data_IF_270892211222
#
_entry.id   IF_270892211222
#
_cell.length_a   1.000
_cell.length_b   1.000
_cell.length_c   1.000
_cell.angle_alpha   90.00
_cell.angle_beta   90.00
_cell.angle_gamma   90.00
#
_symmetry.space_group_name_H-M   'P 1'
#
loop_
_entity.id
_entity.type
_entity.pdbx_description
1 polymer ?
#
# COMPACT_ATOMS: atom_id res chain seq x y z
N UNK A 1 -19.96 -38.33 48.56
CA UNK A 1 -20.15 -36.41 47.79
C UNK A 1 -19.10 -35.60 47.86
N UNK A 2 -17.65 -36.34 47.31
CA UNK A 2 -16.84 -35.82 46.83
C UNK A 2 -16.50 -35.37 45.94
N UNK A 3 -16.17 -33.33 46.16
CA UNK A 3 -16.27 -32.63 45.03
C UNK A 3 -14.53 -32.20 43.94
N UNK A 4 -14.25 -33.65 43.24
CA UNK A 4 -13.35 -32.72 42.52
C UNK A 4 -13.09 -31.49 41.96
N UNK A 5 -12.55 -30.69 42.63
CA UNK A 5 -12.01 -29.43 41.85
C UNK A 5 -11.08 -29.63 40.73
N UNK A 6 -11.48 -29.43 39.60
CA UNK A 6 -10.91 -29.62 37.97
C UNK A 6 -9.98 -28.20 38.62
N UNK A 7 -9.07 -28.06 38.45
CA UNK A 7 -8.11 -27.12 38.60
C UNK A 7 -7.75 -26.38 36.76
N UNK A 8 -8.12 -25.91 36.59
CA UNK A 8 -8.18 -24.69 35.15
C UNK A 8 -6.63 -24.73 35.15
N UNK A 9 -6.05 -25.17 34.81
CA UNK A 9 -4.60 -24.76 34.62
C UNK A 9 -3.82 -24.24 32.95
N UNK A 10 -4.44 -22.29 32.95
CA UNK A 10 -4.02 -22.24 31.41
C UNK A 10 -2.77 -22.07 31.19
N UNK A 11 -2.64 -22.39 30.38
CA UNK A 11 -0.87 -22.44 29.61
C UNK A 11 -0.96 -20.64 29.11
N UNK A 12 -0.71 -20.38 29.97
CA UNK A 12 0.42 -18.79 30.02
C UNK A 12 1.60 -18.15 28.89
N UNK A 13 1.76 -19.43 28.52
CA UNK A 13 2.64 -19.14 27.16
C UNK A 13 2.80 -18.48 25.84
N UNK A 14 1.67 -17.26 26.12
CA UNK A 14 0.74 -16.69 24.46
C UNK A 14 2.25 -15.72 24.34
N UNK A 15 2.71 -15.18 25.45
CA UNK A 15 3.81 -14.05 25.42
C UNK A 15 4.48 -14.85 25.38
N UNK A 16 5.16 -16.02 25.01
CA UNK A 16 6.77 -16.29 24.67
C UNK A 16 6.89 -15.99 23.34
N UNK A 17 8.28 -15.50 23.46
CA UNK A 17 8.98 -14.85 22.07
C UNK A 17 8.90 -15.97 21.06
N UNK A 18 8.66 -15.65 20.23
CA UNK A 18 8.91 -16.93 19.27
C UNK A 18 10.79 -17.19 19.21
N UNK A 19 10.81 -18.13 18.80
CA UNK A 19 12.48 -19.28 18.42
C UNK A 19 13.09 -17.69 17.48
N UNK A 20 14.20 -17.37 17.70
CA UNK A 20 15.14 -16.10 17.15
C UNK A 20 15.13 -16.91 15.51
N UNK A 21 14.53 -15.96 14.68
CA UNK A 21 14.80 -15.95 12.91
C UNK A 21 16.36 -16.37 12.81
N UNK A 22 16.94 -16.99 11.64
CA UNK A 22 17.95 -17.10 11.42
C UNK A 22 18.57 -15.80 10.91
N UNK A 23 19.53 -15.78 11.30
CA UNK A 23 20.38 -14.37 10.66
C UNK A 23 20.68 -14.18 9.46
N UNK A 24 19.98 -14.52 8.16
CA UNK A 24 19.65 -14.58 7.06
C UNK A 24 18.39 -13.82 6.10
N UNK A 25 17.38 -13.87 6.89
CA UNK A 25 16.45 -13.50 6.46
C UNK A 25 15.85 -11.85 6.00
N UNK A 26 16.43 -12.18 4.36
CA UNK A 26 16.32 -10.35 3.85
C UNK A 26 15.17 -9.75 3.95
N UNK A 27 13.78 -10.55 5.10
CA UNK A 27 12.84 -9.85 5.03
C UNK A 27 12.89 -9.12 6.52
N UNK A 28 13.82 -9.42 7.07
CA UNK A 28 13.69 -9.21 8.71
C UNK A 28 13.08 -7.53 8.78
N UNK A 29 12.44 -7.26 9.90
CA UNK A 29 12.14 -6.27 10.38
C UNK A 29 13.16 -5.84 11.17
N UNK A 30 13.66 -4.44 10.28
CA UNK A 30 14.76 -3.67 10.88
C UNK A 30 14.56 -3.96 12.63
N UNK A 31 15.52 -4.51 13.21
CA UNK A 31 15.23 -4.21 15.09
C UNK A 31 16.09 -2.98 15.15
N UNK A 32 15.38 -1.91 15.19
CA UNK A 32 15.62 -0.78 15.87
C UNK A 32 15.93 -0.92 17.70
N UNK A 33 17.23 -0.44 18.03
CA UNK A 33 17.01 -0.49 19.14
C UNK A 33 15.94 0.88 19.66
N UNK A 34 15.73 0.59 20.82
CA UNK A 34 14.72 1.53 21.29
C UNK A 34 15.80 2.53 21.98
N UNK A 35 15.36 4.07 21.55
CA UNK A 35 16.34 5.01 21.84
C UNK A 35 16.46 5.07 23.29
N UNK A 36 17.79 5.44 23.21
CA UNK A 36 18.41 5.37 24.99
C UNK A 36 18.20 6.83 25.35
N UNK A 37 16.81 6.69 26.07
CA UNK A 37 16.43 7.85 27.02
C UNK A 37 15.19 8.49 26.51
N UNK A 38 14.30 8.93 27.38
CA UNK A 38 13.46 9.71 26.80
C UNK A 38 13.42 10.96 26.43
N UNK A 39 13.43 11.95 25.77
CA UNK A 39 13.37 13.32 25.67
C UNK A 39 12.48 14.17 26.66
N UNK A 40 13.51 15.35 27.41
CA UNK A 40 12.34 15.93 28.23
C UNK A 40 12.07 17.24 28.02
N UNK A 41 12.63 17.61 26.77
CA UNK A 41 11.65 19.06 26.16
C UNK A 41 11.56 18.49 24.83
N UNK A 42 10.18 18.24 24.65
CA UNK A 42 9.60 18.52 23.54
C UNK A 42 10.08 20.09 22.23
N UNK A 43 10.59 20.17 21.43
CA UNK A 43 10.81 21.28 20.55
C UNK A 43 9.92 21.28 19.40
N UNK A 44 8.53 21.96 19.28
CA UNK A 44 7.76 22.25 18.55
C UNK A 44 8.37 23.16 17.51
N UNK A 45 8.27 22.36 16.26
CA UNK A 45 8.99 23.13 15.09
C UNK A 45 7.92 24.03 14.98
N UNK A 46 8.28 25.75 15.17
CA UNK A 46 7.90 26.67 14.52
C UNK A 46 7.29 26.58 13.53
N UNK A 47 6.20 26.42 13.09
CA UNK A 47 6.37 27.36 12.02
C UNK A 47 5.71 28.59 11.35
N UNK A 48 6.59 28.96 10.60
CA UNK A 48 6.38 30.40 10.62
C UNK A 48 5.20 30.90 9.70
N UNK A 49 4.51 31.85 10.24
CA UNK A 49 3.60 32.77 9.81
C UNK A 49 3.35 32.94 8.24
N UNK A 50 3.14 32.56 7.70
CA UNK A 50 2.71 32.53 6.12
C UNK A 50 1.06 32.47 5.94
N UNK A 51 1.31 34.11 5.31
CA UNK A 51 -0.18 34.69 4.88
C UNK A 51 -0.92 33.23 4.82
N UNK A 52 -2.25 33.22 4.45
CA UNK A 52 -3.19 32.18 4.38
C UNK A 52 -3.73 32.23 2.63
N UNK A 53 -2.78 31.24 2.21
CA UNK A 53 -3.56 31.52 0.71
C UNK A 53 -4.61 30.78 0.77
N UNK A 54 -5.72 31.33 1.23
CA UNK A 54 -6.99 30.76 0.92
C UNK A 54 -7.48 30.49 -0.51
N UNK A 55 -7.00 29.47 -1.28
CA UNK A 55 -7.35 28.83 -2.84
C UNK A 55 -9.29 28.77 -2.44
N UNK A 56 -9.71 29.47 -3.53
CA UNK A 56 -11.12 29.03 -3.22
C UNK A 56 -11.21 27.67 -3.35
N UNK A 57 -11.83 27.07 -2.44
CA UNK A 57 -12.55 25.52 -2.56
C UNK A 57 -12.92 25.04 -3.61
N UNK A 58 -12.27 24.24 -4.05
CA UNK A 58 -12.89 23.55 -5.36
C UNK A 58 -14.58 23.82 -5.44
N UNK A 59 -15.10 23.93 -6.55
CA UNK A 59 -17.19 24.16 -6.21
C UNK A 59 -17.95 22.89 -6.36
N UNK A 60 -17.20 22.00 -6.15
CA UNK A 60 -17.97 20.29 -5.55
C UNK A 60 -16.86 19.85 -4.29
N UNK A 61 -17.64 19.96 -3.34
CA UNK A 61 -16.65 18.88 -2.34
C UNK A 61 -16.15 17.66 -2.31
N UNK A 62 -16.51 16.99 -3.73
CA UNK A 62 -16.24 15.73 -4.08
C UNK A 62 -14.41 15.98 -4.76
N UNK A 63 -13.80 17.42 -5.21
CA UNK A 63 -12.79 18.11 -5.33
C UNK A 63 -11.65 18.33 -4.27
N UNK A 64 -12.23 17.71 -2.75
CA UNK A 64 -11.63 17.62 -1.73
C UNK A 64 -10.69 16.64 -1.71
N UNK A 65 -11.10 15.19 -2.26
CA UNK A 65 -10.63 14.34 -2.33
C UNK A 65 -9.04 14.15 -2.52
N UNK A 66 -8.30 12.94 -1.93
CA UNK A 66 -6.68 12.39 -2.41
C UNK A 66 -6.67 12.77 -4.40
N UNK A 67 -7.30 12.55 -4.95
CA UNK A 67 -6.46 13.34 -6.12
C UNK A 67 -6.85 14.68 -6.44
N UNK A 68 -7.17 15.49 -5.80
CA UNK A 68 -6.94 17.22 -5.60
C UNK A 68 -5.71 17.71 -5.17
N UNK A 69 -5.33 17.20 -4.11
CA UNK A 69 -3.91 16.68 -3.63
C UNK A 69 -2.91 16.75 -4.41
N UNK A 70 -3.08 15.34 -5.12
CA UNK A 70 -1.75 15.66 -6.00
C UNK A 70 -1.80 16.30 -6.91
N UNK A 71 -3.56 16.70 -8.08
CA UNK A 71 -2.77 18.01 -8.54
C UNK A 71 -2.20 19.43 -8.39
N UNK A 72 -2.49 19.69 -6.93
CA UNK A 72 -1.98 20.67 -6.33
C UNK A 72 -0.99 20.68 -6.28
N UNK A 73 -0.42 19.52 -5.63
CA UNK A 73 1.81 19.01 -5.95
C UNK A 73 2.00 19.30 -7.20
N UNK A 74 1.89 18.38 -7.81
CA UNK A 74 1.99 18.54 -9.30
C UNK A 74 2.21 20.09 -10.03
N UNK A 75 1.15 20.97 -9.81
CA UNK A 75 1.07 22.23 -9.97
C UNK A 75 2.38 23.25 -9.63
N UNK A 76 2.76 22.67 -7.84
CA UNK A 76 3.45 23.51 -7.19
C UNK A 76 4.69 22.72 -7.41
N UNK A 77 4.84 22.09 -8.76
CA UNK A 77 6.31 21.82 -9.37
C UNK A 77 6.74 20.28 -8.49
N UNK A 78 5.98 19.89 -7.33
CA UNK A 78 6.43 18.41 -6.75
C UNK A 78 5.78 17.24 -7.13
N UNK A 79 6.29 16.09 -6.87
CA UNK A 79 6.19 14.93 -7.46
C UNK A 79 5.51 14.19 -6.22
N UNK A 80 4.23 13.61 -6.49
CA UNK A 80 3.44 12.22 -5.62
C UNK A 80 3.42 11.01 -6.21
N UNK A 81 3.31 10.02 -4.93
CA UNK A 81 2.83 8.84 -5.75
C UNK A 81 2.32 8.32 -4.12
N UNK A 82 1.11 7.55 -4.18
CA UNK A 82 0.53 6.79 -2.78
C UNK A 82 -0.79 6.11 -3.37
N UNK A 83 -0.99 5.04 -1.93
CA UNK A 83 -2.25 3.96 -2.17
C UNK A 83 -3.49 5.29 -2.11
N UNK A 84 -4.22 4.69 -3.32
CA UNK A 84 -5.92 5.55 -3.24
C UNK A 84 -6.84 4.68 -2.49
N UNK A 85 -8.08 5.53 -1.95
CA UNK A 85 -9.49 4.73 -1.68
C UNK A 85 -10.35 4.68 -2.76
N UNK A 86 -11.52 4.17 -2.76
CA UNK A 86 -12.14 3.92 -4.20
C UNK A 86 -13.16 5.48 -4.30
N UNK A 87 -13.12 5.99 -3.31
CA UNK A 87 -13.98 7.00 -2.92
C UNK A 87 -13.02 8.28 -3.24
N UNK A 88 -11.68 8.50 -3.23
CA UNK A 88 -11.26 9.40 -3.64
C UNK A 88 -11.04 10.41 -4.63
N UNK A 89 -12.22 10.37 -5.52
CA UNK A 89 -12.16 11.53 -6.89
C UNK A 89 -11.59 10.89 -7.94
N UNK A 90 -11.49 8.63 -7.62
CA UNK A 90 -11.28 8.37 -9.21
C UNK A 90 -12.16 7.96 -9.78
N UNK A 91 -11.62 7.74 -11.23
CA UNK A 91 -12.39 7.13 -12.73
C UNK A 91 -13.78 6.33 -12.12
N UNK A 92 -14.80 5.68 -12.22
CA UNK A 92 -15.48 4.91 -12.12
C UNK A 92 -15.38 3.47 -12.67
N UNK A 93 -14.75 3.86 -13.38
CA UNK A 93 -13.75 2.52 -14.25
C UNK A 93 -12.46 1.97 -13.33
N UNK A 94 -11.74 2.67 -12.24
CA UNK A 94 -11.00 2.03 -11.77
C UNK A 94 -11.46 1.47 -10.40
N UNK A 95 -12.77 2.64 -9.99
CA UNK A 95 -13.20 1.89 -8.59
C UNK A 95 -14.35 0.99 -9.24
N UNK A 96 -14.64 0.42 -10.62
CA UNK A 96 -15.24 -0.88 -10.93
C UNK A 96 -14.12 -1.81 -10.72
N UNK A 97 -12.81 -1.42 -11.50
CA UNK A 97 -11.97 -3.03 -10.54
C UNK A 97 -11.64 -2.91 -9.60
N UNK A 98 -11.60 -1.70 -8.60
CA UNK A 98 -11.59 -2.27 -6.76
C UNK A 98 -12.16 -3.19 -6.58
N UNK A 99 -13.81 -3.03 -7.05
CA UNK A 99 -15.28 -3.57 -6.74
C UNK A 99 -15.06 -4.61 -7.24
N UNK A 100 -15.03 -5.36 -8.11
CA UNK A 100 -15.42 -6.18 -9.17
C UNK A 100 -13.80 -7.41 -9.47
N UNK A 101 -13.20 -6.96 -9.70
CA UNK A 101 -11.69 -7.44 -9.73
C UNK A 101 -12.02 -7.48 -11.44
N UNK A 102 -12.94 -7.04 -12.35
CA UNK A 102 -12.98 -7.09 -13.75
C UNK A 102 -12.46 -5.62 -14.33
N UNK A 103 -12.04 -5.79 -15.54
CA UNK A 103 -11.16 -4.81 -16.03
C UNK A 103 -12.93 -4.19 -16.99
N UNK A 104 -12.94 -3.11 -17.80
CA UNK A 104 -14.48 -2.77 -18.71
C UNK A 104 -14.98 -3.48 -19.23
N UNK A 105 -13.92 -4.86 -20.33
CA UNK A 105 -14.36 -5.53 -21.17
C UNK A 105 -14.87 -6.99 -20.49
N UNK A 106 -14.57 -7.26 -19.20
CA UNK A 106 -15.18 -8.05 -18.41
C UNK A 106 -14.21 -8.47 -18.15
N UNK A 107 -13.21 -8.83 -18.53
CA UNK A 107 -12.03 -9.63 -17.92
C UNK A 107 -11.79 -9.18 -16.41
N UNK A 108 -11.18 -10.59 -16.35
CA UNK A 108 -10.61 -10.57 -14.60
C UNK A 108 -9.31 -10.22 -14.61
N UNK A 109 -8.72 -8.94 -13.79
CA UNK A 109 -7.56 -8.67 -13.75
C UNK A 109 -7.01 -9.46 -12.71
N UNK A 110 -5.92 -10.30 -13.65
CA UNK A 110 -4.69 -11.34 -13.01
C UNK A 110 -3.85 -10.81 -12.20
N UNK A 111 -3.44 -11.42 -11.13
CA UNK A 111 -2.25 -11.92 -10.22
C UNK A 111 -1.14 -10.89 -10.86
N UNK A 112 -0.31 -10.15 -10.69
CA UNK A 112 0.16 -8.95 -11.25
C UNK A 112 0.11 -8.57 -12.28
N UNK A 113 -0.68 -8.52 -12.81
CA UNK A 113 -1.65 -7.11 -13.44
C UNK A 113 -1.68 -5.96 -13.24
N UNK A 114 -1.45 -5.01 -14.26
CA UNK A 114 -1.80 -3.68 -13.80
C UNK A 114 -2.92 -3.30 -15.05
N UNK A 115 -3.67 -2.19 -14.45
CA UNK A 115 -4.21 -1.70 -15.15
C UNK A 115 -4.21 0.11 -14.98
N UNK A 116 -3.89 0.98 -16.09
CA UNK A 116 -3.40 2.38 -15.80
C UNK A 116 -4.55 3.06 -16.55
N UNK A 117 -5.06 4.48 -15.86
CA UNK A 117 -5.83 5.55 -16.61
C UNK A 117 -4.99 6.47 -16.66
N UNK A 118 -5.23 7.14 -17.15
CA UNK A 118 -4.61 9.43 -17.16
C UNK A 118 -5.82 9.65 -16.36
N UNK A 119 -6.24 10.63 -15.82
CA UNK A 119 -7.21 11.29 -15.81
C UNK A 119 -7.08 12.35 -16.73
N UNK A 120 -8.56 12.71 -16.99
CA UNK A 120 -8.90 13.35 -18.41
C UNK A 120 -8.24 14.48 -18.69
N UNK A 121 -7.34 15.41 -17.83
CA UNK A 121 -6.56 16.48 -17.96
C UNK A 121 -5.27 15.84 -18.04
N UNK A 122 -4.88 14.61 -17.52
CA UNK A 122 -3.89 14.00 -18.34
C UNK A 122 -2.70 14.65 -16.99
N UNK A 123 -3.25 14.91 -15.87
CA UNK A 123 -1.86 15.53 -15.02
C UNK A 123 -1.99 14.43 -13.68
N UNK A 124 -2.74 13.31 -13.71
CA UNK A 124 -2.66 12.02 -12.68
C UNK A 124 -2.86 10.78 -13.30
N UNK A 125 -2.15 9.97 -12.81
CA UNK A 125 -2.28 8.51 -13.28
C UNK A 125 -2.57 7.94 -12.49
N UNK A 126 -3.97 7.29 -12.43
CA UNK A 126 -4.57 5.83 -11.67
C UNK A 126 -4.37 5.29 -11.95
N UNK A 127 -4.08 4.12 -11.17
CA UNK A 127 -3.51 2.50 -11.30
C UNK A 127 -3.87 1.37 -10.43
N UNK A 128 -4.66 0.67 -11.09
CA UNK A 128 -5.36 -0.69 -10.72
C UNK A 128 -4.10 -1.85 -10.95
N UNK A 129 -3.71 -2.40 -9.48
CA UNK A 129 -2.53 -3.53 -9.36
C UNK A 129 -3.42 -4.70 -8.48
N UNK A 130 -3.42 -5.91 -9.18
CA UNK A 130 -3.82 -6.86 -8.86
C UNK A 130 -3.02 -7.72 -8.11
N UNK A 131 -2.67 -7.90 -6.63
CA UNK A 131 -2.16 -8.46 -5.75
C UNK A 131 -3.12 -9.62 -5.44
N UNK A 132 -3.29 -10.18 -3.98
CA UNK A 132 -4.21 -11.18 -3.18
C UNK A 132 -5.73 -9.90 -3.46
N UNK A 133 -5.60 -8.68 -3.63
CA UNK A 133 -6.71 -7.96 -4.13
C UNK A 133 -6.31 -6.84 -5.19
N UNK A 134 -7.59 -6.05 -5.57
CA UNK A 134 -7.04 -4.83 -6.43
C UNK A 134 -6.65 -3.84 -5.28
N UNK A 135 -5.49 -3.05 -5.45
CA UNK A 135 -4.78 -1.99 -4.76
C UNK A 135 -4.63 -0.99 -5.84
N UNK A 136 -5.24 -0.13 -5.00
CA UNK A 136 -5.14 1.04 -6.10
C UNK A 136 -4.07 2.23 -5.90
N UNK A 137 -3.28 2.94 -6.31
CA UNK A 137 -2.17 4.13 -6.56
C UNK A 137 -2.81 5.45 -7.31
N UNK A 138 -2.55 6.54 -6.89
CA UNK A 138 -2.29 7.38 -7.65
C UNK A 138 -0.79 7.78 -8.12
N UNK A 139 -0.48 8.38 -9.20
CA UNK A 139 0.87 8.93 -9.47
C UNK A 139 1.07 10.02 -10.51
N UNK A 140 1.85 11.09 -10.70
CA UNK A 140 2.48 12.57 -10.79
C UNK A 140 3.51 12.27 -11.35
N UNK A 141 4.43 11.24 -10.97
CA UNK A 141 5.47 10.84 -11.32
C UNK A 141 5.96 10.07 -12.52
N UNK A 142 5.13 8.84 -12.17
CA UNK A 142 5.12 7.48 -13.08
C UNK A 142 5.03 7.89 -14.31
N UNK A 143 5.26 7.32 -15.43
CA UNK A 143 4.49 7.28 -17.15
C UNK A 143 4.74 5.97 -17.30
N UNK A 144 3.65 5.89 -18.83
CA UNK A 144 3.06 4.61 -19.32
C UNK A 144 3.85 4.14 -20.07
N UNK A 145 4.60 2.46 -19.59
CA UNK A 145 4.30 1.52 -20.68
C UNK A 145 3.62 0.27 -20.24
N UNK A 146 4.28 -0.30 -19.12
CA UNK A 146 3.27 -0.88 -18.56
C UNK A 146 4.27 -0.75 -16.77
N UNK A 147 4.64 -0.04 -16.44
CA UNK A 147 5.26 0.62 -15.22
C UNK A 147 6.52 -0.52 -14.51
N UNK A 148 7.29 0.23 -14.91
CA UNK A 148 9.01 -0.28 -14.74
C UNK A 148 8.77 -1.41 -13.94
N UNK A 149 9.28 -2.95 -13.55
CA UNK A 149 8.99 -3.93 -12.66
C UNK A 149 10.16 -4.30 -11.79
N UNK A 150 9.89 -3.78 -10.54
CA UNK A 150 11.46 -4.09 -9.56
C UNK A 150 11.51 -5.86 -8.98
N UNK A 151 12.58 -6.50 -9.82
CA UNK A 151 12.21 -7.84 -9.12
C UNK A 151 12.84 -7.27 -7.70
N UNK A 152 11.60 -8.21 -6.64
CA UNK A 152 11.36 -8.53 -5.16
C UNK A 152 11.41 -10.09 -4.62
N UNK A 153 11.89 -9.93 -3.36
CA UNK A 153 11.55 -10.80 -2.55
C UNK A 153 9.94 -10.96 -2.39
N UNK A 154 8.98 -11.76 -2.43
CA UNK A 154 7.71 -11.37 -2.49
C UNK A 154 7.72 -12.71 -1.46
N UNK A 155 6.99 -12.86 -0.24
CA UNK A 155 5.91 -13.40 0.19
C UNK A 155 4.32 -13.80 -0.07
N UNK A 156 4.15 -15.40 -0.45
CA UNK A 156 3.30 -16.00 -1.23
C UNK A 156 1.69 -15.12 -0.26
N UNK A 157 1.15 -14.29 -0.70
CA UNK A 157 -0.39 -13.35 -0.53
C UNK A 157 -0.97 -14.34 0.34
N UNK A 158 -1.66 -13.85 1.47
CA UNK A 158 -2.77 -14.65 2.34
C UNK A 158 -3.63 -15.16 0.95
N UNK A 159 -4.87 -15.86 1.43
CA UNK A 159 -5.78 -16.54 0.42
C UNK A 159 -6.93 -15.71 0.79
N UNK A 160 -6.90 -14.25 -0.30
CA UNK A 160 -8.21 -14.27 -0.45
C UNK A 160 -8.47 -13.54 -2.11
N UNK A 161 -9.95 -14.14 -1.93
CA UNK A 161 -10.60 -14.58 -3.35
C UNK A 161 -11.29 -16.07 -3.82
N UNK A 162 -11.15 -16.16 -4.74
CA UNK A 162 -11.51 -17.79 -4.80
C UNK A 162 -10.33 -19.10 -4.94
N UNK A 163 -11.28 -19.89 -5.20
CA UNK A 163 -10.21 -21.12 -5.14
C UNK A 163 -9.53 -20.83 -6.46
N UNK A 164 -10.08 -20.43 -7.21
CA UNK A 164 -9.10 -20.81 -9.10
C UNK A 164 -8.17 -19.43 -8.79
N UNK A 165 -8.38 -18.36 -7.89
CA UNK A 165 -7.45 -17.54 -7.44
C UNK A 165 -5.93 -17.94 -6.99
N UNK A 166 -6.87 -18.40 -5.71
CA UNK A 166 -5.51 -19.40 -4.69
C UNK A 166 -5.00 -20.49 -5.64
N UNK A 167 -5.09 -21.15 -6.68
CA UNK A 167 -4.86 -22.06 -6.89
C UNK A 167 -3.57 -21.67 -7.75
N UNK A 168 -3.73 -20.29 -8.46
CA UNK A 168 -3.20 -19.61 -9.80
C UNK A 168 -2.06 -19.08 -8.87
N UNK A 169 -2.19 -18.41 -7.71
CA UNK A 169 -0.89 -18.04 -6.72
C UNK A 169 -0.04 -18.73 -6.34
N UNK A 170 -0.71 -20.39 -6.09
CA UNK A 170 0.38 -21.55 -6.38
C UNK A 170 1.11 -21.84 -6.80
N UNK A 171 0.52 -22.11 -8.24
CA UNK A 171 1.43 -21.68 -9.33
C UNK A 171 2.16 -21.03 -10.06
N UNK A 172 2.11 -19.69 -9.93
CA UNK A 172 3.28 -18.76 -9.48
C UNK A 172 4.08 -18.62 -8.57
N UNK A 173 4.04 -19.06 -7.40
CA UNK A 173 4.85 -19.15 -6.48
C UNK A 173 5.24 -20.86 -6.38
N UNK A 174 4.94 -21.96 -6.83
CA UNK A 174 5.41 -23.21 -7.23
C UNK A 174 5.29 -23.60 -6.40
N UNK A 175 4.44 -23.26 -5.09
CA UNK A 175 4.33 -24.03 -3.85
C UNK A 175 4.91 -23.46 -3.01
N UNK A 176 6.29 -22.65 -3.39
CA UNK A 176 6.82 -21.66 -2.24
C UNK A 176 6.34 -20.72 -1.90
N UNK A 177 6.60 -20.32 -0.11
CA UNK A 177 6.30 -19.54 0.74
C UNK A 177 6.83 -18.23 0.45
N UNK A 178 7.84 -18.00 -0.60
CA UNK A 178 8.49 -17.14 -1.03
C UNK A 178 8.81 -17.24 -2.34
N UNK A 179 9.09 -16.07 -3.20
CA UNK A 179 9.71 -16.17 -4.92
C UNK A 179 10.30 -14.49 -4.93
N UNK A 180 11.27 -14.88 -6.00
CA UNK A 180 11.73 -13.25 -6.66
C UNK A 180 10.34 -12.95 -7.93
N UNK A 181 9.71 -11.80 -7.59
CA UNK A 181 8.60 -11.54 -8.75
C UNK A 181 8.50 -10.14 -8.87
N UNK A 182 8.70 -9.85 -10.70
CA UNK A 182 8.96 -8.26 -10.62
C UNK A 182 7.79 -7.74 -10.86
N UNK A 183 7.59 -6.82 -9.70
CA UNK A 183 6.32 -6.35 -9.14
C UNK A 183 5.88 -4.43 -9.50
N UNK A 184 5.22 -4.24 -9.88
CA UNK A 184 5.15 -2.29 -10.25
C UNK A 184 6.10 -1.86 -9.59
N UNK A 185 7.09 -0.64 -10.10
CA UNK A 185 8.07 -0.22 -9.23
C UNK A 185 7.30 0.49 -8.18
N UNK A 186 6.28 1.47 -8.96
CA UNK A 186 5.07 1.47 -7.98
C UNK A 186 5.04 1.69 -6.70
N UNK A 187 4.28 0.10 -6.88
CA UNK A 187 4.29 -0.58 -5.68
C UNK A 187 5.37 -1.20 -4.28
N UNK A 188 6.55 -1.21 -5.28
CA UNK A 188 7.96 -1.98 -4.87
C UNK A 188 8.51 -0.59 -4.17
N UNK A 189 8.65 0.79 -4.44
CA UNK A 189 8.91 2.31 -3.98
C UNK A 189 8.08 2.54 -2.73
N UNK A 190 6.67 2.25 -3.30
CA UNK A 190 5.61 2.22 -1.77
C UNK A 190 6.34 0.92 -0.71
N UNK A 191 6.47 -0.11 -0.87
CA UNK A 191 6.71 -0.48 0.46
C UNK A 191 8.36 -0.37 0.95
N UNK A 192 9.06 0.09 0.37
CA UNK A 192 10.84 0.29 0.57
C UNK A 192 10.15 1.66 0.94
N UNK A 193 9.69 2.54 1.02
CA UNK A 193 9.93 4.16 1.68
C UNK A 193 8.99 4.33 2.39
N UNK A 194 7.84 3.75 2.11
CA UNK A 194 6.49 4.07 3.07
C UNK A 194 6.23 3.12 4.24
N UNK A 195 7.72 2.63 4.48
CA UNK A 195 7.96 1.94 5.68
C UNK A 195 8.74 3.57 6.48
N UNK A 196 8.80 4.48 5.93
CA UNK A 196 9.09 5.77 6.66
C UNK A 196 8.47 6.65 5.97
N UNK A 197 7.12 7.07 6.48
CA UNK A 197 6.35 8.30 6.68
C UNK A 197 6.66 8.97 5.68
N UNK A 198 5.67 9.33 4.79
CA UNK A 198 5.24 10.24 3.68
C UNK A 198 6.57 10.85 2.98
N UNK A 199 6.86 10.63 1.74
CA UNK A 199 7.52 11.21 1.09
C UNK A 199 6.57 12.40 -0.18
N UNK A 200 7.33 13.32 -0.36
CA UNK A 200 7.58 14.79 -1.16
C UNK A 200 8.65 14.38 -2.46
N UNK A 201 8.57 14.09 -2.90
CA UNK A 201 9.55 13.82 -3.78
C UNK A 201 9.60 15.04 -4.60
N UNK A 202 11.04 15.81 -4.38
CA UNK A 202 11.34 17.31 -4.95
C UNK A 202 12.05 17.17 -6.26
#
# INVERSE_FOLDING_TARGET
>A
MSSSKIQDYIDDHSFDPPPSRAANDPTGVPDFPPEEGCGDDFQPFNVEYRDFKINPLPKEPLELFQLFLFRLLRRLGYGATGTARPNSGITTEIKHIKETGKLPDGKRLVYNEVYLIPTKDKKVLQIAWKDSSVVLFLSTVHSAAPLDRTLIKRKLPAKRGTKAEAQRLQQVFNGDSFKMIPIPSVAAQYNVEMNHVDAVIR
#
